data_IF_557298305264
#
_entry.id   IF_557298305264
#
_cell.length_a   1.000
_cell.length_b   1.000
_cell.length_c   1.000
_cell.angle_alpha   90.00
_cell.angle_beta   90.00
_cell.angle_gamma   90.00
#
_symmetry.space_group_name_H-M   'P 1'
#
loop_
_entity.id
_entity.type
_entity.pdbx_description
1 polymer ?
#
# COMPACT_ATOMS: atom_id res chain seq x y z
N UNK A 1 -0.75 8.06 -30.92
CA UNK A 1 -1.99 7.84 -29.82
C UNK A 1 -1.37 8.11 -28.63
N UNK A 2 -2.78 9.06 -28.46
CA UNK A 2 -2.26 10.13 -27.10
C UNK A 2 -2.81 9.16 -25.62
N UNK A 3 -2.70 9.20 -24.64
CA UNK A 3 -3.12 8.38 -23.20
C UNK A 3 -4.38 9.45 -23.23
N UNK A 4 -4.69 10.54 -23.92
CA UNK A 4 -5.90 11.49 -23.40
C UNK A 4 -7.23 11.04 -24.70
N UNK A 5 -6.61 9.98 -25.67
CA UNK A 5 -7.81 9.48 -26.48
C UNK A 5 -8.64 8.51 -25.87
N UNK A 6 -10.02 8.63 -25.66
CA UNK A 6 -10.40 7.46 -25.27
C UNK A 6 -10.67 6.40 -26.76
N UNK A 7 -11.02 4.67 -26.29
CA UNK A 7 -10.93 3.99 -26.99
C UNK A 7 -12.32 2.85 -26.39
N UNK A 8 -13.05 2.96 -27.47
CA UNK A 8 -13.81 1.20 -27.01
C UNK A 8 -14.20 -0.19 -27.05
N UNK A 9 -12.82 -0.35 -27.97
CA UNK A 9 -12.41 -1.31 -28.18
C UNK A 9 -11.57 -1.72 -26.75
N UNK A 10 -11.89 -3.09 -26.05
CA UNK A 10 -11.35 -3.98 -25.28
C UNK A 10 -9.71 -4.29 -25.40
N UNK A 11 -9.31 -5.05 -26.34
CA UNK A 11 -7.81 -5.58 -26.75
C UNK A 11 -7.93 -5.26 -28.40
N UNK A 12 -6.36 -5.33 -29.01
CA UNK A 12 -5.38 -5.69 -28.07
C UNK A 12 -4.87 -4.00 -27.43
N UNK A 13 -4.37 -4.38 -26.44
CA UNK A 13 -3.88 -3.42 -25.38
C UNK A 13 -3.12 -2.43 -25.93
N UNK A 14 -3.30 -1.36 -25.81
CA UNK A 14 -2.45 -0.01 -25.89
C UNK A 14 -1.24 0.26 -25.47
N UNK A 15 -1.77 -0.40 -24.04
CA UNK A 15 -0.42 -0.03 -23.23
C UNK A 15 -0.25 -1.71 -22.25
N UNK A 16 0.25 -2.29 -22.64
CA UNK A 16 0.48 -3.68 -22.69
C UNK A 16 1.27 -3.99 -20.76
N UNK A 17 2.18 -2.94 -20.67
CA UNK A 17 3.09 -2.87 -19.39
C UNK A 17 1.94 -2.22 -18.09
N UNK A 18 0.87 -1.98 -18.32
CA UNK A 18 -0.06 -1.80 -17.39
C UNK A 18 -1.28 -3.01 -16.98
N UNK A 19 -1.31 -4.11 -17.93
CA UNK A 19 -1.50 -5.34 -17.25
C UNK A 19 -0.32 -6.22 -16.51
N UNK A 20 0.60 -5.69 -17.01
CA UNK A 20 2.13 -6.46 -16.37
C UNK A 20 2.31 -6.05 -15.13
N UNK A 21 2.15 -4.02 -14.87
CA UNK A 21 2.03 -4.00 -13.61
C UNK A 21 0.71 -4.48 -12.33
N UNK A 22 -0.07 -4.85 -12.82
CA UNK A 22 -1.63 -4.94 -12.71
C UNK A 22 -1.32 -6.49 -11.98
N UNK A 23 -1.00 -7.25 -13.10
CA UNK A 23 -0.37 -8.98 -12.53
C UNK A 23 0.73 -8.80 -11.63
N UNK A 24 1.15 -7.87 -11.49
CA UNK A 24 2.23 -7.96 -10.51
C UNK A 24 1.92 -7.71 -9.18
N UNK A 25 1.17 -6.57 -8.85
CA UNK A 25 0.06 -6.39 -7.92
C UNK A 25 -0.67 -7.64 -7.05
N UNK A 26 -1.38 -8.28 -8.45
CA UNK A 26 -2.05 -9.45 -7.92
C UNK A 26 -1.13 -10.74 -7.03
N UNK A 27 -0.10 -10.50 -7.32
CA UNK A 27 0.96 -11.87 -7.36
C UNK A 27 1.52 -11.41 -6.28
N UNK A 28 1.58 -10.26 -5.90
CA UNK A 28 2.04 -9.56 -4.31
C UNK A 28 0.71 -8.93 -3.20
N UNK A 29 -0.30 -9.11 -3.40
CA UNK A 29 -1.26 -9.32 -2.64
C UNK A 29 -1.39 -10.35 -1.37
N UNK A 30 -1.51 -9.24 -0.19
CA UNK A 30 -1.57 -10.06 1.23
C UNK A 30 -2.88 -9.62 2.31
N UNK A 31 -2.82 -10.02 2.85
CA UNK A 31 -3.96 -9.29 3.95
C UNK A 31 -2.96 -9.13 5.53
N UNK A 32 -3.14 -8.36 6.10
CA UNK A 32 -2.31 -8.13 7.69
C UNK A 32 -2.96 -9.49 8.31
N UNK A 33 -4.16 -10.11 8.66
CA UNK A 33 -3.91 -11.13 9.53
C UNK A 33 -3.48 -12.33 9.06
N UNK A 34 -2.80 -12.55 8.21
CA UNK A 34 -1.43 -12.97 7.23
C UNK A 34 -0.50 -13.10 8.60
N UNK A 35 0.18 -12.27 8.90
CA UNK A 35 1.58 -11.69 9.69
C UNK A 35 1.03 -11.71 11.12
N UNK A 36 1.58 -12.80 12.26
CA UNK A 36 1.21 -12.45 13.01
C UNK A 36 1.99 -11.39 14.18
N UNK A 37 1.65 -10.25 14.66
CA UNK A 37 2.40 -8.87 15.62
C UNK A 37 2.21 -9.64 16.97
N UNK A 38 1.94 -10.69 17.79
CA UNK A 38 2.20 -10.90 19.01
C UNK A 38 3.63 -10.51 19.58
N UNK A 39 4.61 -10.77 19.15
CA UNK A 39 5.87 -10.26 19.32
C UNK A 39 6.18 -9.26 19.55
N UNK A 40 6.08 -8.30 18.06
CA UNK A 40 6.42 -6.81 18.04
C UNK A 40 5.33 -6.14 18.76
N UNK A 41 4.17 -6.70 19.49
CA UNK A 41 3.50 -6.24 20.95
C UNK A 41 4.29 -5.87 22.12
N UNK A 42 4.40 -7.30 22.38
CA UNK A 42 5.72 -7.48 24.09
C UNK A 42 6.89 -6.64 23.67
N UNK A 43 7.35 -6.40 22.21
CA UNK A 43 8.48 -5.37 22.10
C UNK A 43 7.90 -4.59 22.35
N UNK A 44 6.98 -3.92 21.95
CA UNK A 44 6.95 -2.23 22.15
C UNK A 44 6.58 -2.00 23.51
N UNK A 45 6.10 -3.29 24.18
CA UNK A 45 5.83 -2.92 25.93
C UNK A 45 6.77 -3.20 27.05
N UNK A 46 7.93 -4.13 26.46
CA UNK A 46 9.08 -4.50 27.13
C UNK A 46 10.59 -4.01 26.59
N UNK A 47 10.36 -3.70 25.42
CA UNK A 47 12.03 -3.91 24.95
C UNK A 47 12.36 -2.45 24.55
N UNK A 48 11.24 -1.52 23.90
CA UNK A 48 11.65 -0.38 23.18
C UNK A 48 11.88 0.55 24.58
N UNK A 49 12.28 2.10 24.36
CA UNK A 49 12.71 3.26 24.95
C UNK A 49 11.57 3.71 25.09
N UNK A 50 11.20 5.20 25.48
CA UNK A 50 9.98 5.97 25.29
C UNK A 50 10.31 6.88 24.03
N UNK A 51 11.73 7.15 23.98
CA UNK A 51 12.24 7.96 22.81
C UNK A 51 12.11 7.07 21.43
N UNK A 52 11.94 5.72 21.56
CA UNK A 52 12.47 4.85 20.68
C UNK A 52 10.74 4.41 20.35
N UNK A 53 9.73 4.79 21.20
CA UNK A 53 8.55 4.57 20.81
C UNK A 53 7.73 5.77 20.43
N UNK A 54 8.37 6.65 20.72
CA UNK A 54 7.69 8.44 19.95
C UNK A 54 7.92 8.01 18.65
N UNK A 55 9.76 7.46 18.02
CA UNK A 55 10.16 7.49 17.05
C UNK A 55 8.92 6.99 16.00
N UNK A 56 8.82 5.50 16.36
CA UNK A 56 8.04 4.49 15.81
C UNK A 56 6.62 5.20 15.44
N UNK A 57 5.49 5.70 16.59
CA UNK A 57 4.53 6.32 16.40
C UNK A 57 4.53 7.31 15.58
N UNK A 58 5.67 8.65 15.52
CA UNK A 58 5.29 9.34 14.02
C UNK A 58 5.85 8.71 12.92
N UNK A 59 6.12 7.81 12.81
CA UNK A 59 6.43 6.55 11.62
C UNK A 59 4.73 6.41 11.34
N UNK A 60 4.50 5.39 12.41
CA UNK A 60 3.40 4.75 11.83
C UNK A 60 1.81 6.27 11.65
N UNK A 61 1.96 7.25 12.15
CA UNK A 61 1.29 8.19 12.03
C UNK A 61 1.12 9.23 10.44
N UNK A 62 2.36 8.97 9.84
CA UNK A 62 2.76 9.61 8.54
C UNK A 62 2.16 8.17 7.23
N UNK A 63 2.52 7.21 8.07
CA UNK A 63 1.99 5.96 6.88
C UNK A 63 0.60 5.44 6.89
N UNK A 64 -0.17 5.68 8.14
CA UNK A 64 -1.79 5.98 7.81
C UNK A 64 -2.10 7.06 7.50
N UNK A 65 -1.58 7.75 7.44
CA UNK A 65 -2.04 9.34 6.92
C UNK A 65 -2.10 9.42 5.76
N UNK A 66 -0.63 8.78 5.24
CA UNK A 66 -0.42 8.53 3.70
C UNK A 66 -1.52 7.76 2.78
N UNK A 67 -1.61 6.68 3.13
CA UNK A 67 -2.14 5.66 2.92
C UNK A 67 -4.19 6.02 2.82
N UNK A 68 -4.52 7.14 3.80
CA UNK A 68 -5.59 7.59 3.96
C UNK A 68 -5.75 8.54 2.63
N UNK A 69 -4.99 9.10 2.22
CA UNK A 69 -4.67 10.31 1.10
C UNK A 69 -4.31 9.60 -0.29
N UNK A 70 -3.55 8.26 -0.65
CA UNK A 70 -3.77 7.41 -1.36
C UNK A 70 -4.72 7.14 -1.62
N UNK A 71 -5.96 6.32 -0.73
CA UNK A 71 -7.08 6.00 -1.22
C UNK A 71 -7.65 7.01 -1.99
N UNK A 72 -8.05 8.02 -0.89
CA UNK A 72 -9.34 9.32 -1.58
C UNK A 72 -8.61 9.63 -3.05
N UNK A 73 -7.78 9.40 -3.85
CA UNK A 73 -7.26 9.43 -4.59
C UNK A 73 -7.82 8.54 -5.82
N UNK A 74 -8.43 7.07 -5.56
CA UNK A 74 -9.22 5.68 -6.08
C UNK A 74 -10.42 6.00 -5.70
N UNK A 75 -11.26 6.20 -4.63
CA UNK A 75 -12.40 6.52 -4.07
C UNK A 75 -13.28 7.43 -4.45
N UNK A 76 -14.00 8.06 -5.45
CA UNK A 76 -14.18 9.33 -5.41
C UNK A 76 -15.88 9.21 -5.41
#
# INVERSE_FOLDING_TARGET
MSLLEERIVYKPFRYPWAYDAWLTQQRIHWLPEEVPLAEDVKDWHKKLTGAERNLLTQIFRFFVQADVEVNNCYMK
#
